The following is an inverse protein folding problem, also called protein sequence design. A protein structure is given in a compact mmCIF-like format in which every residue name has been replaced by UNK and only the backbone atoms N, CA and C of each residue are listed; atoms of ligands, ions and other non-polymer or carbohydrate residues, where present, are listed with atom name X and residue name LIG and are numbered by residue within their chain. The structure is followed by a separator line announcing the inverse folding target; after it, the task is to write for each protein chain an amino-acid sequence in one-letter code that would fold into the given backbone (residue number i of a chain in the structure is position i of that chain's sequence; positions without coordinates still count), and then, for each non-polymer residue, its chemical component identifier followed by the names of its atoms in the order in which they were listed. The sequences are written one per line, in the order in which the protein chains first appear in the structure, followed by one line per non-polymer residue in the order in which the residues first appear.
data_IF_914926024606
#
_entry.id   IF_914926024606
#
_cell.length_a   1.000
_cell.length_b   1.000
_cell.length_c   1.000
_cell.angle_alpha   90.00
_cell.angle_beta   90.00
_cell.angle_gamma   90.00
#
_symmetry.space_group_name_H-M   'P 1'
#
loop_
_entity.id
_entity.type
_entity.pdbx_description
1 polymer ?
#
# COMPACT_ATOMS: atom_id res chain seq x y z
N UNK A 1 16.80 21.74 16.33
CA UNK A 1 17.05 20.55 15.43
C UNK A 1 16.91 18.94 15.52
N UNK A 2 16.79 19.34 17.62
CA UNK A 2 16.97 17.44 18.02
C UNK A 2 15.15 16.92 17.69
N UNK A 3 13.96 18.14 17.65
CA UNK A 3 12.71 17.27 17.30
C UNK A 3 12.55 16.90 16.31
N UNK A 4 13.27 16.96 14.72
CA UNK A 4 13.19 15.95 13.99
C UNK A 4 13.27 14.58 13.88
N UNK A 5 14.84 14.32 14.80
CA UNK A 5 15.25 12.93 14.95
C UNK A 5 14.65 12.48 15.23
N UNK A 6 13.77 12.71 16.65
CA UNK A 6 12.53 11.52 17.13
C UNK A 6 11.72 11.36 16.29
N UNK A 7 11.07 12.07 15.63
CA UNK A 7 9.88 11.77 14.75
C UNK A 7 10.35 11.26 13.66
N UNK A 8 11.72 11.06 13.05
CA UNK A 8 12.35 10.13 11.61
C UNK A 8 12.37 8.77 12.42
N UNK A 9 12.80 8.53 13.72
CA UNK A 9 12.72 7.19 14.72
C UNK A 9 11.78 6.74 14.76
N UNK A 10 10.73 7.22 15.26
CA UNK A 10 9.09 6.84 15.28
C UNK A 10 8.34 5.98 13.81
N UNK A 11 8.71 6.99 13.08
CA UNK A 11 8.71 6.47 11.66
C UNK A 11 8.83 5.54 11.29
N UNK A 12 10.64 4.95 11.25
CA UNK A 12 11.22 4.49 10.74
C UNK A 12 10.71 2.96 11.84
N UNK A 13 10.17 3.11 13.26
CA UNK A 13 9.75 2.09 14.12
C UNK A 13 8.36 1.76 13.67
N UNK A 14 7.53 2.53 13.11
CA UNK A 14 5.95 1.99 13.27
C UNK A 14 6.16 1.75 11.40
N UNK A 15 7.07 2.00 10.59
CA UNK A 15 7.58 1.17 9.21
C UNK A 15 7.92 -0.19 9.64
N UNK A 16 8.49 -0.34 10.23
CA UNK A 16 9.29 -1.33 10.36
C UNK A 16 7.95 -2.66 11.15
N UNK A 17 7.01 -2.04 11.98
CA UNK A 17 6.08 -3.05 12.46
C UNK A 17 5.18 -3.14 11.34
N UNK A 18 4.55 -2.57 10.48
CA UNK A 18 3.82 -3.10 9.36
C UNK A 18 4.75 -4.40 8.15
N UNK A 19 6.07 -4.77 8.85
CA UNK A 19 6.92 -5.63 7.24
C UNK A 19 6.15 -6.96 7.77
N UNK A 20 5.43 -7.50 8.25
CA UNK A 20 5.08 -8.46 8.45
C UNK A 20 3.28 -8.61 7.85
N UNK A 21 3.14 -7.94 7.76
CA UNK A 21 1.63 -8.27 6.68
C UNK A 21 2.05 -9.08 5.84
N UNK A 22 1.65 -10.29 5.53
CA UNK A 22 1.74 -11.01 4.22
C UNK A 22 0.83 -10.66 3.43
N UNK A 23 0.37 -9.57 2.61
CA UNK A 23 -0.07 -9.08 1.84
C UNK A 23 -0.84 -10.38 0.56
N UNK A 24 0.07 -11.43 0.53
CA UNK A 24 0.13 -12.76 -0.44
C UNK A 24 -1.52 -13.42 -0.16
N UNK A 25 -2.03 -13.26 1.30
CA UNK A 25 -2.97 -13.71 1.69
C UNK A 25 -4.75 -13.38 1.94
N UNK A 26 -4.10 -12.33 0.63
CA UNK A 26 -5.69 -11.58 0.45
C UNK A 26 -6.59 -11.75 0.09
N UNK A 27 -8.03 -12.12 0.39
CA UNK A 27 -9.20 -13.55 0.19
C UNK A 27 -9.74 -12.94 -1.62
N UNK A 28 -8.84 -12.01 -1.69
CA UNK A 28 -9.56 -11.74 -3.32
C UNK A 28 -8.15 -12.05 -4.16
N UNK A 29 -6.85 -12.42 -3.79
CA UNK A 29 -6.23 -12.87 -4.79
C UNK A 29 -6.67 -14.08 -5.10
N UNK A 30 -6.19 -13.78 -6.59
CA UNK A 30 -6.48 -15.64 -7.61
C UNK A 30 -4.79 -16.11 -7.74
N UNK A 31 -4.80 -17.12 -7.19
CA UNK A 31 -3.19 -17.80 -7.57
C UNK A 31 -3.50 -18.82 -8.62
N UNK A 32 -4.38 -18.84 -9.55
CA UNK A 32 -4.73 -19.29 -10.76
C UNK A 32 -3.67 -18.85 -11.55
N UNK A 33 -3.44 -19.76 -12.64
CA UNK A 33 -2.89 -19.00 -14.23
C UNK A 33 -3.86 -18.65 -15.28
N UNK A 34 -3.37 -18.03 -15.77
CA UNK A 34 -4.46 -16.83 -17.13
C UNK A 34 -4.90 -15.45 -16.86
N UNK A 35 -4.93 -14.48 -18.07
CA UNK A 35 -5.17 -13.49 -17.71
C UNK A 35 -6.07 -12.48 -17.57
N UNK A 36 -6.95 -13.87 -17.15
CA UNK A 36 -8.36 -13.01 -16.16
C UNK A 36 -8.20 -12.88 -14.64
N UNK A 37 -7.22 -13.52 -14.55
CA UNK A 37 -6.38 -13.77 -12.91
C UNK A 37 -5.90 -12.44 -12.74
N UNK A 38 -4.47 -12.44 -13.64
CA UNK A 38 -3.79 -11.51 -13.58
C UNK A 38 -4.43 -10.14 -13.83
N UNK A 39 -5.41 -9.79 -14.58
CA UNK A 39 -6.42 -8.42 -14.19
C UNK A 39 -6.91 -8.34 -13.19
N UNK A 40 -7.80 -9.87 -12.36
CA UNK A 40 -8.10 -9.22 -10.96
C UNK A 40 -7.38 -8.84 -10.13
N UNK A 41 -5.58 -9.60 -10.20
CA UNK A 41 -4.33 -9.07 -9.55
C UNK A 41 -4.38 -7.88 -9.07
N UNK A 42 -4.01 -7.49 -10.89
CA UNK A 42 -3.73 -6.20 -11.27
C UNK A 42 -4.78 -4.96 -10.58
N UNK A 43 -6.26 -5.35 -10.71
CA UNK A 43 -7.00 -4.73 -10.45
C UNK A 43 -6.56 -4.52 -8.59
N UNK A 44 -6.59 -4.98 -7.87
CA UNK A 44 -6.47 -4.69 -6.69
C UNK A 44 -5.01 -4.83 -5.83
N UNK A 45 -3.62 -4.46 -6.73
CA UNK A 45 -2.56 -3.60 -6.76
C UNK A 45 -2.78 -2.19 -7.15
N UNK A 46 -3.68 -1.88 -8.16
CA UNK A 46 -3.70 -0.50 -8.72
C UNK A 46 -4.86 0.25 -7.64
N UNK A 47 -5.87 -0.40 -7.45
CA UNK A 47 -7.09 0.05 -6.86
C UNK A 47 -6.50 0.83 -5.27
N UNK A 48 -5.46 0.80 -4.53
CA UNK A 48 -5.18 1.38 -3.14
C UNK A 48 -4.88 3.03 -3.89
N UNK A 49 -4.41 3.45 -4.91
CA UNK A 49 -3.86 3.67 -5.68
C UNK A 49 -5.31 5.34 -6.41
N UNK A 50 -5.91 3.95 -6.85
CA UNK A 50 -7.30 4.75 -7.41
C UNK A 50 -8.28 5.50 -6.60
N UNK A 51 -8.35 5.13 -5.07
CA UNK A 51 -8.94 5.40 -3.77
C UNK A 51 -8.71 6.46 -4.04
N UNK A 52 -6.98 6.78 -3.48
CA UNK A 52 -5.97 8.38 -2.97
C UNK A 52 -6.73 8.78 -4.02
N UNK A 53 -6.90 8.77 -5.16
CA UNK A 53 -7.25 9.84 -6.62
C UNK A 53 -8.43 10.44 -6.25
N UNK A 54 -9.05 9.76 -6.01
CA UNK A 54 -10.65 9.98 -6.09
C UNK A 54 -10.69 10.96 -4.23
N UNK A 55 -9.94 10.29 -2.87
CA UNK A 55 -9.81 11.30 -2.23
C UNK A 55 -9.25 12.55 -1.75
N UNK A 56 -8.09 12.53 -2.85
CA UNK A 56 -6.82 13.97 -2.79
C UNK A 56 -7.96 14.90 -2.88
N UNK A 57 -9.13 15.38 -3.72
CA UNK A 57 -9.83 17.02 -3.79
C UNK A 57 -10.23 16.85 -2.42
N UNK A 58 -11.09 15.95 -1.57
CA UNK A 58 -11.46 16.15 -0.60
C UNK A 58 -10.53 16.65 0.75
N UNK A 59 -8.91 16.15 0.55
CA UNK A 59 -8.06 16.62 1.78
C UNK A 59 -7.91 18.06 1.10
N UNK A 60 -8.39 18.92 0.41
CA UNK A 60 -7.84 20.12 0.34
C UNK A 60 -9.06 20.97 0.68
N UNK A 61 -10.26 20.33 1.43
CA UNK A 61 -11.39 21.04 1.55
C UNK A 61 -11.40 20.52 3.55
N UNK A 62 -11.04 18.85 4.18
CA UNK A 62 -10.99 18.66 4.87
C UNK A 62 -9.53 18.21 5.28
N UNK A 63 -8.89 19.11 5.50
CA UNK A 63 -6.79 18.42 6.20
C UNK A 63 -6.98 17.60 6.80
N UNK A 64 -6.47 16.14 6.58
CA UNK A 64 -6.41 14.72 7.14
C UNK A 64 -4.71 14.21 6.78
N UNK A 65 -4.10 14.34 7.79
CA UNK A 65 -2.88 14.03 8.01
C UNK A 65 -2.66 12.61 8.07
N UNK A 66 -3.41 12.45 8.78
CA UNK A 66 -3.51 10.51 8.97
C UNK A 66 -4.40 9.60 7.91
N UNK A 67 -5.01 10.31 7.11
CA UNK A 67 -5.57 9.95 5.91
C UNK A 67 -4.85 9.45 4.50
N UNK A 68 -3.84 10.51 4.67
CA UNK A 68 -2.63 11.12 3.56
C UNK A 68 -1.58 9.93 3.69
N UNK A 69 -1.44 9.59 5.31
CA UNK A 69 -0.33 9.16 5.93
C UNK A 69 -0.73 7.68 5.52
N UNK A 70 -1.78 7.07 6.06
CA UNK A 70 -2.76 5.14 5.47
C UNK A 70 -2.42 5.31 4.38
N UNK A 71 -2.68 5.92 3.82
CA UNK A 71 -2.80 5.59 1.76
C UNK A 71 -1.28 5.85 1.29
N UNK A 72 -0.15 6.70 2.03
CA UNK A 72 1.02 6.22 1.51
C UNK A 72 2.35 5.23 1.75
N UNK A 73 0.88 4.54 2.89
CA UNK A 73 1.84 2.94 3.67
C UNK A 73 0.96 2.16 2.95
N UNK A 74 -0.29 2.27 2.41
CA UNK A 74 -0.82 1.31 1.48
C UNK A 74 -0.23 1.28 0.10
N UNK A 75 -0.05 2.22 -0.16
CA UNK A 75 0.62 2.46 -1.54
C UNK A 75 1.88 1.88 -1.77
N UNK A 76 2.84 2.01 -0.86
CA UNK A 76 4.25 1.52 -0.22
C UNK A 76 4.00 0.08 -0.05
N UNK A 77 2.86 -0.54 0.82
CA UNK A 77 3.18 -1.84 0.72
C UNK A 77 2.88 -2.37 -0.37
N UNK A 78 1.95 -2.27 -1.39
CA UNK A 78 1.36 -2.48 -2.74
C UNK A 78 2.88 -2.62 -3.89
N UNK A 79 3.09 -1.33 -3.77
CA UNK A 79 4.92 -1.30 -4.69
C UNK A 79 5.61 -2.26 -4.36
N UNK A 80 5.68 -2.83 -3.11
CA UNK A 80 6.46 -4.47 -2.40
C UNK A 80 5.83 -5.47 -2.90
N UNK A 81 5.19 -5.39 -3.64
CA UNK A 81 4.49 -6.98 -3.86
C UNK A 81 4.89 -7.36 -5.62
N UNK A 82 5.87 -8.66 -5.37
CA UNK A 82 6.71 -8.91 -5.99
C UNK A 82 5.15 -10.60 -6.52
N UNK A 83 4.88 -9.96 -7.39
CA UNK A 83 4.19 -11.53 -7.87
C UNK A 83 5.66 -12.53 -7.94
N UNK A 84 5.19 -13.82 -7.30
CA UNK A 84 5.91 -15.17 -7.65
C UNK A 84 5.55 -15.37 -9.16
N UNK A 85 6.09 -15.24 -9.69
CA UNK A 85 6.97 -15.72 -11.49
C UNK A 85 7.10 -17.34 -10.79
N UNK A 86 6.98 -17.98 -11.41
CA UNK A 86 7.57 -19.52 -11.36
C UNK A 86 8.16 -19.02 -12.76
N UNK A 87 9.45 -19.33 -12.50
CA UNK A 87 10.44 -19.14 -13.52
C UNK A 87 10.23 -20.66 -14.46
N UNK A 88 10.01 -20.23 -15.61
CA UNK A 88 9.84 -21.38 -16.57
C UNK A 88 11.18 -21.82 -16.64
#
# INVERSE_FOLDING_TARGET
VLLGLNQSRQLETEAQDLSDVDFSNHPQWNHESGWKNALNNLRLIIQPLLLFWLIYPWLSIFPNSHLLLGFNHLIAAMNQFKPYYASG
#
